data_IF_477927136813
#
_entry.id   IF_477927136813
#
_cell.length_a   1.000
_cell.length_b   1.000
_cell.length_c   1.000
_cell.angle_alpha   90.00
_cell.angle_beta   90.00
_cell.angle_gamma   90.00
#
_symmetry.space_group_name_H-M   'P 1'
#
loop_
_entity.id
_entity.type
_entity.pdbx_description
1 polymer ?
#
# COMPACT_ATOMS: atom_id res chain seq x y z
N UNK A 1 1.17 20.14 -15.47
CA UNK A 1 2.47 19.92 -14.69
C UNK A 1 2.74 19.13 -13.57
N UNK A 2 2.51 18.22 -13.40
CA UNK A 2 3.08 17.74 -11.91
C UNK A 2 3.64 17.84 -11.05
N UNK A 3 3.60 18.24 -9.86
CA UNK A 3 4.78 18.66 -8.61
C UNK A 3 6.13 18.15 -8.43
N UNK A 4 6.07 16.95 -9.35
CA UNK A 4 7.16 16.15 -9.14
C UNK A 4 8.39 16.94 -9.96
N UNK A 5 8.07 17.79 -10.78
CA UNK A 5 9.22 18.35 -11.83
C UNK A 5 9.83 18.99 -11.21
N UNK A 6 9.76 19.65 -9.96
CA UNK A 6 10.11 20.53 -9.06
C UNK A 6 11.57 20.31 -8.44
N UNK A 7 11.80 19.13 -7.97
CA UNK A 7 12.88 17.96 -7.55
C UNK A 7 13.44 17.86 -8.64
N UNK A 8 14.95 17.89 -8.26
CA UNK A 8 16.13 17.05 -9.40
C UNK A 8 15.34 15.42 -9.52
N UNK A 9 15.55 15.07 -10.32
CA UNK A 9 15.20 13.38 -10.21
C UNK A 9 15.99 12.36 -9.75
N UNK A 10 16.79 12.34 -8.62
CA UNK A 10 17.68 12.12 -8.20
C UNK A 10 16.99 12.13 -6.77
N UNK A 11 16.28 12.81 -6.30
CA UNK A 11 15.69 13.12 -5.35
C UNK A 11 14.03 12.61 -5.05
N UNK A 12 13.88 11.28 -5.16
CA UNK A 12 12.53 11.17 -5.16
C UNK A 12 11.84 11.64 -4.18
N UNK A 13 9.97 12.12 -4.47
CA UNK A 13 9.25 12.60 -3.48
C UNK A 13 9.15 11.90 -2.00
N UNK A 14 9.67 12.18 -1.01
CA UNK A 14 8.91 11.42 0.17
C UNK A 14 7.54 11.00 0.82
N UNK A 15 6.89 12.39 -0.07
CA UNK A 15 5.45 12.60 0.31
C UNK A 15 4.78 11.71 -0.88
N UNK A 16 3.95 10.57 -0.84
CA UNK A 16 3.04 9.99 -1.88
C UNK A 16 1.51 10.60 -1.97
N UNK A 17 1.24 10.68 -3.09
CA UNK A 17 -0.53 10.37 -2.81
C UNK A 17 -1.14 8.77 -2.90
N UNK A 18 -2.31 8.80 -2.67
CA UNK A 18 -2.40 7.33 -2.95
C UNK A 18 -2.10 6.24 -3.92
N UNK A 19 -2.71 7.36 -5.00
CA UNK A 19 -2.11 6.04 -6.47
C UNK A 19 -0.78 5.69 -6.48
N UNK A 20 -0.03 6.92 -6.13
CA UNK A 20 1.53 6.87 -6.14
C UNK A 20 1.98 5.69 -5.04
N UNK A 21 1.44 5.74 -3.72
CA UNK A 21 1.97 4.89 -2.97
C UNK A 21 1.36 3.38 -2.84
N UNK A 22 0.82 3.04 -4.17
CA UNK A 22 -0.25 1.75 -4.58
C UNK A 22 0.43 1.53 -5.92
N UNK A 23 1.13 2.02 -6.53
CA UNK A 23 1.83 1.82 -7.51
C UNK A 23 3.80 1.87 -7.43
N UNK A 24 3.99 2.69 -6.09
CA UNK A 24 5.35 2.39 -5.35
C UNK A 24 5.05 0.79 -4.97
N UNK A 25 4.34 0.33 -4.36
CA UNK A 25 4.23 -1.14 -3.78
C UNK A 25 3.41 -2.58 -4.98
N UNK A 26 3.55 -1.65 -6.35
CA UNK A 26 2.43 -2.84 -7.07
C UNK A 26 1.88 -2.97 -6.84
N UNK A 27 0.63 -1.70 -6.26
CA UNK A 27 -0.76 -3.03 -6.26
C UNK A 27 -1.74 -1.47 -6.79
N UNK A 28 -2.90 -2.16 -6.80
CA UNK A 28 -4.36 -0.86 -7.12
C UNK A 28 -4.17 -0.62 -5.89
N UNK A 29 -5.07 1.13 -6.04
CA UNK A 29 -5.09 2.08 -5.37
C UNK A 29 -6.48 1.24 -4.42
N UNK A 30 -7.37 0.67 -4.59
CA UNK A 30 -8.33 0.07 -3.90
C UNK A 30 -7.51 -1.31 -2.86
N UNK A 31 -6.49 -2.24 -3.60
CA UNK A 31 -6.05 -3.18 -2.79
C UNK A 31 -5.30 -2.20 -1.43
N UNK A 32 -4.51 -0.87 -1.89
CA UNK A 32 -3.68 -0.34 -1.12
C UNK A 32 -4.74 0.09 0.39
N UNK A 33 -5.72 0.58 -0.08
CA UNK A 33 -6.83 0.97 1.11
C UNK A 33 -6.97 -0.31 2.34
N UNK A 34 -7.41 -1.23 1.13
CA UNK A 34 -7.77 -2.45 1.91
C UNK A 34 -6.59 -2.91 3.34
N UNK A 35 -5.37 -2.99 2.71
CA UNK A 35 -3.83 -3.05 3.37
C UNK A 35 -3.69 -1.90 4.16
N UNK A 36 -4.22 -0.52 3.86
CA UNK A 36 -4.32 0.15 5.15
C UNK A 36 -5.11 0.03 6.52
N UNK A 37 -6.14 -0.21 5.77
CA UNK A 37 -7.58 -0.98 6.90
C UNK A 37 -7.34 -2.19 7.64
N UNK A 38 -6.48 -3.05 6.78
CA UNK A 38 -6.45 -4.20 7.23
C UNK A 38 -4.76 -4.07 8.49
N UNK A 39 -4.56 -3.03 8.83
CA UNK A 39 -3.02 -2.51 9.06
C UNK A 39 -1.73 -3.15 8.85
N UNK A 40 -1.71 -3.58 7.40
CA UNK A 40 -0.37 -4.37 6.89
C UNK A 40 0.00 -2.91 6.65
N UNK A 41 -0.14 -1.85 6.31
CA UNK A 41 0.16 -0.54 5.27
C UNK A 41 -0.09 0.52 6.37
N UNK A 42 1.21 1.40 6.42
CA UNK A 42 1.02 2.70 7.23
C UNK A 42 -0.21 3.48 6.84
N UNK A 43 -0.74 4.33 8.02
CA UNK A 43 -1.62 5.14 8.02
C UNK A 43 -1.19 6.27 7.60
N UNK A 44 -2.23 6.80 6.73
CA UNK A 44 -2.14 8.42 5.97
C UNK A 44 -1.82 9.26 6.54
N UNK A 45 -0.83 10.09 6.61
CA UNK A 45 -0.37 10.92 7.05
C UNK A 45 -1.33 12.48 6.57
N UNK A 46 -2.01 12.98 7.18
CA UNK A 46 -3.02 14.15 6.83
C UNK A 46 -2.07 15.62 7.12
N UNK A 47 -1.77 16.50 5.82
CA UNK A 47 -1.53 17.46 6.03
C UNK A 47 -2.27 18.02 6.11
N UNK A 48 -2.64 19.35 6.89
CA UNK A 48 -3.63 19.78 6.33
C UNK A 48 -5.26 19.20 5.64
N UNK A 49 -5.41 19.36 4.50
CA UNK A 49 -6.11 19.16 3.73
C UNK A 49 -5.67 17.69 3.05
N UNK A 50 -4.81 17.40 2.53
CA UNK A 50 -3.83 16.41 1.85
C UNK A 50 -3.50 15.25 2.90
N UNK A 51 -3.96 14.42 2.11
CA UNK A 51 -3.76 12.63 2.14
C UNK A 51 -2.11 12.38 1.80
N UNK A 52 -1.27 12.24 2.73
CA UNK A 52 0.19 12.32 2.17
C UNK A 52 0.79 10.69 3.36
N UNK A 53 1.46 9.68 1.86
CA UNK A 53 1.94 8.55 2.76
C UNK A 53 3.31 9.08 2.17
N UNK A 54 4.42 8.49 3.62
CA UNK A 54 5.68 8.24 3.50
C UNK A 54 6.04 7.03 2.84
N UNK A 55 7.17 7.24 1.67
CA UNK A 55 7.94 6.31 1.15
C UNK A 55 8.36 5.41 2.00
N UNK A 56 9.36 6.08 3.49
CA UNK A 56 10.32 4.84 4.00
C UNK A 56 9.19 4.16 5.28
N UNK A 57 8.29 4.70 5.56
CA UNK A 57 6.86 4.07 5.73
C UNK A 57 6.52 3.15 5.71
N UNK A 58 6.52 2.95 4.05
CA UNK A 58 6.09 1.92 2.77
C UNK A 58 6.66 1.28 2.81
N UNK A 59 8.20 1.75 2.64
CA UNK A 59 9.51 0.69 2.69
C UNK A 59 9.47 -0.37 4.29
N UNK A 60 9.21 0.20 5.23
CA UNK A 60 9.33 -0.50 6.79
C UNK A 60 8.13 -1.50 6.62
N UNK A 61 7.01 -0.92 6.01
CA UNK A 61 5.50 -1.61 6.37
C UNK A 61 5.52 -2.97 5.23
N UNK A 62 6.00 -2.73 4.12
CA UNK A 62 6.50 -3.51 3.05
C UNK A 62 7.91 -5.02 3.46
N UNK A 63 8.37 -4.16 4.24
CA UNK A 63 9.78 -5.52 4.87
C UNK A 63 9.14 -6.05 5.48
N UNK A 64 7.86 -5.69 6.81
CA UNK A 64 7.54 -6.39 7.53
C UNK A 64 6.34 -7.48 7.27
N UNK A 65 6.20 -7.44 5.61
CA UNK A 65 5.45 -8.37 5.21
C UNK A 65 5.80 -9.63 5.53
N UNK A 66 4.96 -10.65 5.78
CA UNK A 66 5.42 -12.07 5.39
C UNK A 66 5.42 -11.93 4.03
N UNK A 67 7.07 -12.96 3.64
CA UNK A 67 7.38 -13.30 2.49
C UNK A 67 6.36 -14.44 1.95
N UNK A 68 5.63 -15.35 2.58
CA UNK A 68 4.49 -16.00 2.46
C UNK A 68 3.07 -15.65 2.53
N UNK A 69 2.64 -16.23 1.43
CA UNK A 69 0.86 -16.35 1.41
C UNK A 69 0.36 -17.00 2.50
N UNK A 70 -0.71 -15.91 3.41
CA UNK A 70 -1.41 -16.14 4.50
C UNK A 70 -2.41 -16.38 3.42
N UNK A 71 -2.93 -17.05 2.57
CA UNK A 71 -4.43 -17.95 2.21
C UNK A 71 -4.61 -17.94 3.08
N UNK A 72 -5.16 -17.14 3.97
CA UNK A 72 -6.47 -17.28 4.98
C UNK A 72 -7.92 -17.52 4.12
N UNK A 73 -7.81 -19.02 3.63
CA UNK A 73 -8.78 -19.25 3.21
C UNK A 73 -10.33 -18.66 3.69
N UNK A 74 -11.03 -17.89 2.91
CA UNK A 74 -11.79 -16.89 2.55
C UNK A 74 -12.76 -18.45 1.81
N UNK A 75 -13.46 -19.02 2.35
CA UNK A 75 -14.73 -19.81 3.38
C UNK A 75 -15.01 -20.32 1.59
N UNK A 76 -14.53 -21.60 1.09
CA UNK A 76 -14.92 -22.16 -0.25
C UNK A 76 -15.95 -23.38 0.11
N UNK A 77 -17.23 -22.72 -0.39
CA UNK A 77 -18.00 -23.74 0.33
C UNK A 77 -18.34 -25.01 -0.46
N UNK A 78 -17.80 -25.50 -1.21
CA UNK A 78 -17.20 -26.47 -2.21
C UNK A 78 -16.73 -27.50 -1.20
N UNK A 79 -15.75 -27.57 -0.40
CA UNK A 79 -14.95 -28.69 0.50
C UNK A 79 -15.56 -30.05 0.95
N UNK A 80 -16.50 -29.97 0.49
CA UNK A 80 -17.25 -31.01 1.38
C UNK A 80 -18.37 -32.06 0.60
N UNK A 81 -18.39 -32.10 -0.90
CA UNK A 81 -18.43 -33.82 -1.21
C UNK A 81 -17.61 -34.27 -1.75
N UNK A 82 -16.59 -34.69 -1.18
CA UNK A 82 -15.78 -36.10 -1.87
C UNK A 82 -16.56 -37.61 -0.81
N UNK A 83 -17.51 -38.10 -0.41
CA UNK A 83 -17.69 -39.09 -0.61
C UNK A 83 -19.14 -39.53 -1.46
#
# INVERSE_FOLDING_TARGET
MARHDILPISLPPRGLSRTEAAAYIGVSAGTFDQLVKDGRMPPAKRINTRTVWDRRKLDAAFDALPDGAQEENRDDPWARVAV
#
